data_IF_231669894258
#
_entry.id   IF_231669894258
#
_cell.length_a   1.000
_cell.length_b   1.000
_cell.length_c   1.000
_cell.angle_alpha   90.00
_cell.angle_beta   90.00
_cell.angle_gamma   90.00
#
_symmetry.space_group_name_H-M   'P 1'
#
loop_
_entity.id
_entity.type
_entity.pdbx_description
1 polymer ?
#
# COMPACT_ATOMS: atom_id res chain seq x y z
N UNK A 1 20.03 0.47 22.35
CA UNK A 1 18.98 1.26 21.69
C UNK A 1 19.01 2.46 21.20
N UNK A 2 19.02 2.90 19.81
CA UNK A 2 19.08 4.23 19.62
C UNK A 2 17.91 5.42 20.30
N UNK A 3 18.11 6.62 20.30
CA UNK A 3 17.33 7.54 20.38
C UNK A 3 16.06 7.69 19.40
N UNK A 4 16.58 7.23 18.03
CA UNK A 4 15.51 6.75 17.30
C UNK A 4 14.33 5.86 17.23
N UNK A 5 15.41 4.69 17.56
CA UNK A 5 14.38 3.49 17.95
C UNK A 5 13.33 3.39 19.14
N UNK A 6 13.15 4.39 20.33
CA UNK A 6 12.65 4.76 21.29
C UNK A 6 11.60 5.67 21.02
N UNK A 7 11.68 6.58 19.88
CA UNK A 7 10.87 7.52 19.70
C UNK A 7 10.19 7.03 18.27
N UNK A 8 10.29 5.77 17.39
CA UNK A 8 9.60 5.17 16.67
C UNK A 8 8.75 4.22 18.05
N UNK A 9 9.25 3.55 18.70
CA UNK A 9 8.73 2.61 19.86
C UNK A 9 6.97 3.00 20.22
N UNK A 10 7.75 4.31 20.24
CA UNK A 10 6.75 5.37 20.98
C UNK A 10 5.70 5.84 20.38
N UNK A 11 5.75 6.29 19.49
CA UNK A 11 4.98 6.70 18.12
C UNK A 11 4.18 5.44 18.14
N UNK A 12 4.88 4.46 17.60
CA UNK A 12 3.93 2.71 17.17
C UNK A 12 2.95 2.62 18.68
N UNK A 13 3.17 2.50 19.99
CA UNK A 13 2.51 2.42 21.13
C UNK A 13 1.74 3.55 21.10
N UNK A 14 1.85 4.68 21.08
CA UNK A 14 0.90 5.92 20.55
C UNK A 14 -0.13 5.47 19.64
N UNK A 15 0.00 4.98 18.41
CA UNK A 15 -1.22 4.61 17.43
C UNK A 15 -1.56 3.47 17.20
N UNK A 16 -0.86 2.27 18.98
CA UNK A 16 -1.44 1.33 19.15
C UNK A 16 -2.60 1.25 19.97
N UNK A 17 -2.73 2.29 21.04
CA UNK A 17 -3.33 2.69 21.52
C UNK A 17 -4.87 3.13 21.20
N UNK A 18 -4.73 3.77 20.07
CA UNK A 18 -6.04 4.36 18.86
C UNK A 18 -6.78 3.04 18.20
N UNK A 19 -6.02 1.76 18.02
CA UNK A 19 -6.79 0.47 17.41
C UNK A 19 -8.28 -0.04 18.08
N UNK A 20 -9.07 -0.01 17.65
CA UNK A 20 -10.36 -1.24 17.98
C UNK A 20 -9.80 -2.39 17.66
N UNK A 21 -10.53 -3.41 17.97
CA UNK A 21 -10.21 -4.92 17.84
C UNK A 21 -10.42 -5.22 16.40
N UNK A 22 -11.43 -4.71 15.67
CA UNK A 22 -11.39 -4.76 14.04
C UNK A 22 -10.06 -4.32 13.36
N UNK A 23 -9.31 -3.12 13.77
CA UNK A 23 -8.04 -2.44 13.09
C UNK A 23 -7.36 -3.84 13.50
N UNK A 24 -7.21 -4.20 14.68
CA UNK A 24 -5.97 -5.30 15.12
C UNK A 24 -6.37 -6.31 14.16
N UNK A 25 -7.84 -6.92 13.80
CA UNK A 25 -8.07 -8.10 13.18
C UNK A 25 -7.44 -8.15 12.00
N UNK A 26 -7.67 -6.79 11.11
CA UNK A 26 -7.57 -6.66 9.75
C UNK A 26 -5.95 -6.56 9.56
N UNK A 27 -4.88 -6.11 10.49
CA UNK A 27 -3.86 -6.49 10.38
C UNK A 27 -2.78 -7.22 10.86
N UNK A 28 -3.59 -8.40 11.29
CA UNK A 28 -2.89 -9.80 10.91
C UNK A 28 -3.66 -10.75 9.76
N UNK A 29 -4.72 -10.50 9.51
CA UNK A 29 -5.27 -11.00 8.15
C UNK A 29 -4.85 -10.31 6.60
N UNK A 30 -4.74 -9.45 6.82
CA UNK A 30 -3.66 -8.91 5.51
C UNK A 30 -2.83 -9.66 4.57
N UNK A 31 -2.68 -9.91 3.89
CA UNK A 31 -1.87 -10.93 2.65
C UNK A 31 -0.98 -10.54 1.92
N UNK A 32 -1.59 -8.74 1.33
CA UNK A 32 -1.22 -9.14 0.16
C UNK A 32 -2.05 -7.13 0.24
N UNK A 33 -1.30 -6.11 -0.22
CA UNK A 33 -1.42 -5.13 -0.59
C UNK A 33 -0.85 -4.74 -1.97
N UNK A 34 -1.38 -4.30 -3.22
CA UNK A 34 -1.47 -4.44 -4.43
C UNK A 34 -1.67 -2.98 -5.02
N UNK A 35 -1.27 -2.29 -5.40
CA UNK A 35 -1.23 -0.81 -6.28
C UNK A 35 -0.84 -0.63 -7.95
N UNK A 36 -1.51 -0.96 -8.87
CA UNK A 36 -1.40 -0.41 -10.02
C UNK A 36 -1.77 0.86 -10.64
N UNK A 37 -0.90 1.55 -11.09
CA UNK A 37 -1.09 3.13 -11.43
C UNK A 37 -0.23 3.04 -13.18
N UNK A 38 -1.18 4.17 -13.94
CA UNK A 38 -0.80 4.37 -15.47
C UNK A 38 -2.03 4.66 -16.28
N UNK A 39 -2.22 4.24 -17.32
CA UNK A 39 -3.45 4.56 -17.99
C UNK A 39 -3.47 3.87 -19.19
N UNK A 40 -4.49 3.80 -20.05
CA UNK A 40 -4.56 2.90 -21.35
C UNK A 40 -3.55 3.28 -22.35
N UNK A 41 -3.58 4.53 -22.39
CA UNK A 41 -2.17 4.51 -23.63
C UNK A 41 -0.68 3.50 -23.03
N UNK A 42 -0.18 4.01 -21.65
CA UNK A 42 0.56 3.76 -20.96
C UNK A 42 1.24 2.30 -20.47
N UNK A 43 -0.22 1.39 -20.73
CA UNK A 43 -0.25 0.48 -19.38
C UNK A 43 -0.06 0.96 -18.21
N UNK A 44 -0.04 -0.38 -16.63
CA UNK A 44 0.14 -0.13 -16.05
C UNK A 44 1.49 -0.35 -14.84
N UNK A 45 2.10 0.15 -14.58
CA UNK A 45 3.06 -0.17 -13.67
C UNK A 45 2.17 -0.43 -11.77
N UNK A 46 2.84 -1.98 -11.72
CA UNK A 46 1.77 -2.60 -10.42
C UNK A 46 3.26 -2.96 -9.52
N UNK A 47 2.65 -2.20 -8.34
CA UNK A 47 3.73 -2.57 -7.07
C UNK A 47 2.48 -3.85 -5.98
N UNK A 48 3.26 -4.58 -5.61
CA UNK A 48 2.56 -5.68 -4.28
C UNK A 48 3.65 -5.74 -3.26
N UNK A 49 2.97 -5.73 -2.27
CA UNK A 49 3.83 -6.34 -1.33
C UNK A 49 2.90 -7.47 -0.48
N UNK A 50 3.27 -8.74 -0.53
CA UNK A 50 2.72 -9.89 -0.23
C UNK A 50 3.77 -10.05 1.19
N UNK A 51 2.58 -10.85 1.61
CA UNK A 51 3.76 -11.16 3.30
C UNK A 51 4.21 -12.28 3.02
N UNK A 52 4.92 -12.99 3.72
CA UNK A 52 5.71 -13.80 3.95
C UNK A 52 6.60 -14.12 5.49
N UNK A 53 7.05 -15.55 5.33
CA UNK A 53 7.43 -15.88 6.75
C UNK A 53 8.73 -15.13 7.65
N UNK A 54 8.91 -14.17 6.45
CA UNK A 54 9.95 -13.21 6.81
C UNK A 54 9.82 -11.75 6.76
N UNK A 55 8.61 -11.63 7.01
CA UNK A 55 8.03 -10.11 6.70
C UNK A 55 7.43 -10.23 5.42
N UNK A 56 7.84 -9.37 4.28
CA UNK A 56 7.04 -8.85 2.55
C UNK A 56 8.12 -9.69 2.05
N UNK A 57 7.37 -9.59 0.87
CA UNK A 57 8.28 -9.61 -0.15
C UNK A 57 7.38 -8.55 -1.26
N UNK A 58 8.52 -7.75 -1.91
CA UNK A 58 7.73 -6.45 -2.53
C UNK A 58 8.33 -7.31 -4.16
N UNK A 59 7.04 -7.06 -4.90
CA UNK A 59 7.57 -7.32 -6.52
C UNK A 59 6.68 -6.03 -7.46
N UNK A 60 7.29 -5.33 -7.85
CA UNK A 60 7.17 -4.70 -9.57
C UNK A 60 6.89 -5.38 -10.48
N UNK A 61 5.91 -5.14 -11.06
CA UNK A 61 5.54 -5.49 -12.93
C UNK A 61 5.35 -4.33 -13.10
N UNK A 62 6.44 -3.95 -14.17
CA UNK A 62 6.34 -2.51 -15.09
C UNK A 62 5.41 -3.02 -16.10
N UNK A 63 4.84 -1.76 -16.52
CA UNK A 63 3.90 -1.97 -17.56
C UNK A 63 4.09 -2.47 -18.61
N UNK A 64 3.63 -3.52 -19.63
CA UNK A 64 3.89 -4.14 -20.60
C UNK A 64 4.65 -3.78 -21.74
N UNK A 65 4.90 -2.42 -21.57
CA UNK A 65 5.96 -1.84 -22.86
C UNK A 65 6.91 -1.33 -22.51
N UNK A 66 7.44 -2.03 -21.18
CA UNK A 66 8.95 -1.31 -20.52
C UNK A 66 9.35 -2.89 -20.22
N UNK A 67 10.88 -2.72 -20.98
CA UNK A 67 11.84 -3.65 -21.05
C UNK A 67 12.61 -3.67 -19.63
N UNK A 68 11.92 -3.01 -18.70
CA UNK A 68 12.58 -2.68 -17.07
C UNK A 68 12.28 -4.02 -16.24
N UNK A 69 13.63 -4.95 -16.27
CA UNK A 69 13.25 -5.84 -14.89
C UNK A 69 13.78 -5.19 -13.70
N UNK A 70 12.84 -5.43 -13.07
CA UNK A 70 12.82 -5.25 -11.25
C UNK A 70 12.86 -6.44 -10.29
N UNK A 71 14.04 -6.17 -9.81
CA UNK A 71 14.23 -7.12 -8.99
C UNK A 71 13.56 -6.81 -7.81
N UNK A 72 12.66 -8.36 -7.25
CA UNK A 72 11.93 -8.47 -6.05
C UNK A 72 12.96 -8.30 -5.10
N UNK A 73 12.20 -7.14 -3.78
CA UNK A 73 12.82 -6.68 -2.44
C UNK A 73 12.39 -7.70 -1.15
N UNK A 74 13.06 -8.01 -0.37
CA UNK A 74 12.94 -8.31 0.85
C UNK A 74 12.06 -6.95 1.68
N UNK A 75 11.64 -7.15 2.61
CA UNK A 75 11.26 -6.59 3.28
C UNK A 75 10.47 -7.06 4.48
N UNK A 76 11.51 -6.37 5.65
CA UNK A 76 11.54 -6.87 7.36
C UNK A 76 10.09 -7.20 7.85
N UNK A 77 9.42 -7.88 8.54
CA UNK A 77 8.63 -8.00 9.64
C UNK A 77 8.39 -6.60 10.26
N UNK A 78 9.12 -5.54 10.96
CA UNK A 78 8.50 -4.51 11.60
C UNK A 78 8.55 -3.26 10.24
N UNK A 79 8.95 -3.39 9.33
CA UNK A 79 8.80 -2.61 7.76
C UNK A 79 7.41 -3.14 7.59
N UNK A 80 7.43 -3.96 7.33
CA UNK A 80 5.57 -5.35 6.76
C UNK A 80 4.59 -4.10 7.82
N UNK A 81 5.02 -4.89 9.17
CA UNK A 81 3.72 -4.30 10.15
C UNK A 81 3.81 -2.65 10.28
N UNK A 82 4.82 -1.86 10.36
CA UNK A 82 4.85 -0.63 10.14
C UNK A 82 4.08 0.06 8.48
N UNK A 83 4.28 -0.46 7.97
CA UNK A 83 3.26 -0.07 6.31
C UNK A 83 1.84 -0.58 6.72
N UNK A 84 1.56 -1.60 7.54
CA UNK A 84 0.27 -1.74 7.68
C UNK A 84 -0.72 -0.68 8.44
N UNK A 85 0.68 -0.58 9.60
CA UNK A 85 -0.44 0.69 10.59
C UNK A 85 -0.62 1.65 10.09
N UNK A 86 0.57 2.38 9.08
CA UNK A 86 0.25 3.25 8.54
C UNK A 86 -0.65 3.67 7.48
N UNK A 87 -0.75 2.26 7.28
CA UNK A 87 -2.18 2.28 5.64
C UNK A 87 -3.19 2.30 6.07
N UNK A 88 -3.76 1.89 7.50
CA UNK A 88 -5.03 1.49 8.09
C UNK A 88 -4.97 3.02 9.01
N UNK A 89 -3.89 3.33 9.63
CA UNK A 89 -4.20 4.17 11.33
C UNK A 89 -4.32 5.99 10.60
N UNK A 90 -2.83 6.11 9.25
CA UNK A 90 -2.90 7.40 8.84
C UNK A 90 -3.61 7.78 7.49
N UNK A 91 -3.53 6.37 6.66
CA UNK A 91 -4.47 6.33 5.19
C UNK A 91 -5.17 6.53 5.26
N UNK A 92 -5.91 5.79 6.23
CA UNK A 92 -7.35 5.29 6.69
C UNK A 92 -7.96 4.46 5.25
N UNK A 93 -7.44 3.64 4.68
CA UNK A 93 -7.50 3.44 3.47
C UNK A 93 -9.35 2.65 3.74
N UNK A 94 -9.42 2.29 4.26
CA UNK A 94 -10.90 1.52 4.59
C UNK A 94 -11.81 2.73 4.57
N UNK A 95 -11.64 3.95 4.59
CA UNK A 95 -12.77 5.22 4.55
C UNK A 95 -12.93 5.59 3.20
N UNK A 96 -11.63 5.00 2.05
CA UNK A 96 -12.05 5.63 0.52
C UNK A 96 -12.97 4.86 0.47
N UNK A 97 -13.90 5.55 -0.70
CA UNK A 97 -14.95 4.79 -1.62
C UNK A 97 -14.27 3.72 -2.72
N UNK A 98 -14.56 2.96 -2.87
CA UNK A 98 -14.70 2.09 -3.67
C UNK A 98 -14.71 2.37 -5.49
N UNK A 99 -14.64 3.51 -5.93
CA UNK A 99 -14.47 4.10 -6.86
C UNK A 99 -14.66 5.44 -6.72
N UNK A 100 -13.91 5.86 -7.67
CA UNK A 100 -12.89 7.61 -8.03
C UNK A 100 -13.30 7.98 -9.54
N UNK A 101 -14.33 8.51 -9.86
CA UNK A 101 -14.50 8.75 -11.15
C UNK A 101 -14.00 10.03 -11.67
N UNK A 102 -13.63 10.97 -12.43
CA UNK A 102 -13.50 12.26 -12.99
C UNK A 102 -13.93 11.88 -14.38
N UNK A 103 -15.30 11.87 -15.12
CA UNK A 103 -15.90 12.29 -16.24
C UNK A 103 -15.43 13.17 -17.10
N UNK A 104 -14.61 14.15 -17.09
CA UNK A 104 -14.69 15.21 -17.34
C UNK A 104 -13.27 15.69 -18.22
N UNK A 105 -12.40 14.11 -17.73
CA UNK A 105 -11.09 14.06 -17.96
C UNK A 105 -10.77 13.13 -19.03
N UNK A 106 -10.79 13.14 -19.94
CA UNK A 106 -10.83 11.97 -21.34
C UNK A 106 -9.57 11.09 -21.43
N UNK A 107 -8.39 11.61 -20.42
CA UNK A 107 -7.29 10.68 -20.84
C UNK A 107 -6.55 11.24 -19.12
N UNK A 108 -5.48 10.70 -19.14
CA UNK A 108 -4.54 10.53 -17.79
C UNK A 108 -4.66 9.48 -16.69
N UNK A 109 -4.65 9.52 -15.48
CA UNK A 109 -4.32 8.54 -14.30
C UNK A 109 -4.91 7.53 -14.16
N UNK A 110 -5.35 6.43 -14.31
CA UNK A 110 -6.10 5.02 -13.77
C UNK A 110 -5.14 4.59 -12.68
N UNK A 111 -5.82 3.91 -11.48
CA UNK A 111 -5.15 3.72 -10.66
C UNK A 111 -5.87 2.41 -10.05
N UNK A 112 -5.50 1.57 -9.48
CA UNK A 112 -6.20 0.82 -8.32
C UNK A 112 -5.52 0.19 -6.99
N UNK A 113 -6.40 0.13 -6.31
CA UNK A 113 -5.41 -0.36 -4.78
C UNK A 113 -6.43 -1.97 -4.05
N UNK A 114 -5.70 -2.68 -4.00
CA UNK A 114 -6.30 -4.14 -3.76
C UNK A 114 -5.23 -4.37 -2.59
N UNK A 115 -6.22 -4.70 -1.32
CA UNK A 115 -6.31 -5.03 0.00
C UNK A 115 -6.43 -6.55 0.00
N UNK A 116 -5.58 -7.57 -0.36
CA UNK A 116 -6.14 -9.15 0.39
C UNK A 116 -5.75 -9.17 1.88
N UNK A 117 -7.05 -9.80 2.23
CA UNK A 117 -7.22 -9.96 3.99
C UNK A 117 -7.09 -11.34 4.35
N UNK A 118 -7.97 -12.19 3.05
CA UNK A 118 -7.24 -13.58 3.38
C UNK A 118 -7.26 -14.07 1.64
N UNK A 119 -7.12 -14.84 1.48
CA UNK A 119 -7.59 -15.68 -0.08
C UNK A 119 -8.80 -15.54 -0.60
N UNK A 120 -9.90 -15.36 -0.06
CA UNK A 120 -10.84 -15.30 -0.46
C UNK A 120 -11.42 -13.90 0.10
N UNK A 121 -11.09 -12.65 0.56
CA UNK A 121 -11.55 -11.54 1.25
C UNK A 121 -10.61 -10.39 0.25
N UNK A 122 -10.61 -9.58 -0.02
CA UNK A 122 -10.81 -8.15 -1.21
C UNK A 122 -11.20 -6.94 -0.42
N UNK A 123 -10.39 -5.74 -0.30
CA UNK A 123 -10.71 -4.65 -0.51
C UNK A 123 -10.48 -3.88 -1.62
N UNK A 124 -11.03 -3.32 -2.87
CA UNK A 124 -10.77 -2.91 -4.19
C UNK A 124 -11.38 -1.46 -4.03
N UNK A 125 -9.98 -0.31 -4.46
CA UNK A 125 -10.53 0.95 -4.53
C UNK A 125 -9.84 1.39 -5.95
N UNK A 126 -10.75 1.84 -6.32
CA UNK A 126 -10.08 2.32 -7.96
C UNK A 126 -10.70 3.55 -8.62
N UNK A 127 -10.04 4.14 -9.21
CA UNK A 127 -10.51 5.65 -9.51
C UNK A 127 -9.55 5.80 -11.10
N UNK A 128 -10.42 6.79 -11.72
CA UNK A 128 -9.73 7.97 -13.14
C UNK A 128 -9.46 8.69 -13.07
N UNK A 129 -8.80 9.80 -12.90
CA UNK A 129 -8.29 10.77 -12.59
C UNK A 129 -8.67 11.86 -11.41
N UNK A 130 -9.88 11.12 -10.22
CA UNK A 130 -10.27 11.41 -9.38
C UNK A 130 -9.34 10.44 -8.39
N UNK A 131 -8.75 11.14 -7.15
CA UNK A 131 -8.28 10.86 -6.32
C UNK A 131 -8.76 10.87 -4.57
N UNK A 132 -8.44 9.80 -3.89
CA UNK A 132 -8.90 10.35 -2.44
C UNK A 132 -7.83 11.38 -1.79
N UNK A 133 -8.44 11.96 -1.04
CA UNK A 133 -7.50 13.37 0.22
C UNK A 133 -5.99 13.35 0.03
N UNK A 134 -5.67 11.89 0.74
CA UNK A 134 -4.74 11.26 1.17
C UNK A 134 -3.81 10.13 -0.18
N UNK A 135 -4.22 10.54 -1.06
CA UNK A 135 -3.73 9.48 -2.25
C UNK A 135 -2.20 9.84 -2.41
N UNK A 136 -1.72 11.19 -2.28
CA UNK A 136 -0.31 11.17 -2.60
C UNK A 136 0.86 10.94 -1.24
N UNK A 137 0.19 11.18 0.23
CA UNK A 137 0.55 10.06 1.15
C UNK A 137 0.48 8.81 1.02
N UNK A 138 -0.25 7.62 0.64
CA UNK A 138 -0.69 6.18 0.40
C UNK A 138 0.62 6.19 -1.02
N UNK A 139 0.86 7.08 -1.54
CA UNK A 139 1.86 6.90 -2.89
C UNK A 139 3.30 7.06 -2.02
N UNK A 140 3.48 7.80 -1.24
CA UNK A 140 4.87 8.20 -0.78
C UNK A 140 5.16 7.05 0.23
N UNK A 141 4.15 6.54 1.15
CA UNK A 141 4.07 4.97 2.01
C UNK A 141 4.66 4.14 0.91
N UNK A 142 4.02 3.60 -0.18
CA UNK A 142 4.16 2.50 -0.87
C UNK A 142 5.92 2.70 -1.29
N UNK A 143 6.08 3.86 -2.21
CA UNK A 143 6.91 4.28 -3.05
C UNK A 143 8.42 4.20 -1.77
N UNK A 144 8.17 4.98 -0.68
CA UNK A 144 9.00 5.10 0.78
C UNK A 144 9.51 3.44 0.89
N UNK A 145 8.30 2.83 1.04
CA UNK A 145 8.69 1.18 1.40
C UNK A 145 9.50 0.47 0.40
N UNK A 146 9.34 0.86 -0.89
CA UNK A 146 10.21 -0.17 -2.26
C UNK A 146 11.58 0.43 -2.03
N UNK A 147 11.47 1.76 -1.46
CA UNK A 147 13.11 2.13 -1.62
C UNK A 147 13.65 1.86 -0.39
N UNK A 148 13.13 1.37 0.65
CA UNK A 148 13.98 1.15 1.98
C UNK A 148 13.90 -0.09 2.23
N UNK A 149 13.34 -1.51 1.11
CA UNK A 149 13.44 -2.82 0.60
C UNK A 149 15.03 -3.30 0.33
N UNK A 150 15.89 -4.23 1.01
CA UNK A 150 16.83 -4.34 0.17
C UNK A 150 16.93 -5.47 -0.59
#
# INVERSE_FOLDING_TARGET
MSLDEKIREKKVGEIKSRWNDKTKAYLRDVVKVSYSFGGVQRGFDTISVLRSDEGAKMEVIPNPYSDEYVSPRSISHEQWEQFLIDLFTKIRILDWKSNYVDSKVYGGTQWEVLIGISDELWYRHVGSNAFPKNYDEFKNLIFGLWRSGK
#
